data_IF_793637512438
#
_entry.id   IF_793637512438
#
_cell.length_a   1.000
_cell.length_b   1.000
_cell.length_c   1.000
_cell.angle_alpha   90.00
_cell.angle_beta   90.00
_cell.angle_gamma   90.00
#
_symmetry.space_group_name_H-M   'P 1'
#
loop_
_entity.id
_entity.type
_entity.pdbx_description
1 polymer ?
#
# COMPACT_ATOMS: atom_id res chain seq x y z
N UNK A 1 -17.59 35.41 -7.82
CA UNK A 1 -16.55 34.49 -7.58
C UNK A 1 -17.56 32.42 -8.07
N UNK A 2 -17.64 32.91 -9.39
CA UNK A 2 -18.74 31.82 -9.87
C UNK A 2 -18.03 31.00 -11.74
N UNK A 3 -16.32 31.53 -11.63
CA UNK A 3 -15.96 30.93 -12.71
C UNK A 3 -15.19 29.80 -12.76
N UNK A 4 -14.57 29.45 -11.61
CA UNK A 4 -13.90 28.45 -11.35
C UNK A 4 -14.25 26.81 -11.68
N UNK A 5 -15.55 26.62 -11.13
CA UNK A 5 -16.06 24.86 -11.23
C UNK A 5 -16.33 24.57 -12.30
N UNK A 6 -16.80 25.76 -13.76
CA UNK A 6 -17.29 24.96 -15.14
C UNK A 6 -16.01 24.15 -15.48
N UNK A 7 -14.14 24.56 -15.32
CA UNK A 7 -13.40 23.56 -15.67
C UNK A 7 -13.05 22.38 -15.01
N UNK A 8 -13.87 22.38 -13.98
CA UNK A 8 -13.42 21.12 -13.15
C UNK A 8 -14.62 19.96 -14.13
N UNK A 9 -15.63 20.29 -13.62
CA UNK A 9 -16.68 18.98 -14.13
C UNK A 9 -16.49 19.02 -16.02
N UNK A 10 -15.40 19.49 -16.90
CA UNK A 10 -15.44 19.39 -17.93
C UNK A 10 -14.42 18.54 -18.40
N UNK A 11 -13.10 18.57 -17.38
CA UNK A 11 -11.98 17.83 -16.91
C UNK A 11 -12.58 16.47 -16.45
N UNK A 12 -13.35 16.33 -15.47
CA UNK A 12 -13.85 15.43 -15.06
C UNK A 12 -14.64 14.25 -16.20
N UNK A 13 -15.81 15.00 -16.83
CA UNK A 13 -16.24 14.77 -17.81
C UNK A 13 -15.21 13.85 -19.11
N UNK A 14 -13.75 14.36 -19.34
CA UNK A 14 -12.93 14.45 -20.58
C UNK A 14 -12.01 12.83 -20.03
N UNK A 15 -11.78 13.16 -19.13
CA UNK A 15 -11.10 11.72 -17.97
C UNK A 15 -11.81 10.54 -17.47
N UNK A 16 -12.71 10.76 -17.37
CA UNK A 16 -13.27 9.37 -16.21
C UNK A 16 -13.23 8.22 -17.37
N UNK A 17 -13.68 8.19 -18.05
CA UNK A 17 -13.57 6.67 -18.67
C UNK A 17 -11.82 6.20 -18.70
N UNK A 18 -11.65 7.02 -19.17
CA UNK A 18 -9.43 6.69 -19.64
C UNK A 18 -8.93 6.47 -18.47
N UNK A 19 -9.56 7.32 -17.32
CA UNK A 19 -8.79 7.15 -16.07
C UNK A 19 -8.72 5.91 -15.48
N UNK A 20 -10.45 6.08 -15.03
CA UNK A 20 -11.21 4.63 -14.83
C UNK A 20 -10.52 3.46 -15.20
N UNK A 21 -10.22 3.19 -16.55
CA UNK A 21 -9.78 1.96 -17.15
C UNK A 21 -8.16 2.06 -17.20
N UNK A 22 -7.49 3.02 -16.87
CA UNK A 22 -6.01 3.20 -16.53
C UNK A 22 -5.97 2.87 -15.31
N UNK A 23 -6.83 2.98 -14.09
CA UNK A 23 -6.47 2.02 -12.66
C UNK A 23 -7.11 0.94 -12.74
N UNK A 24 -7.98 0.71 -13.01
CA UNK A 24 -8.85 -0.46 -13.40
C UNK A 24 -7.74 -1.92 -13.62
N UNK A 25 -6.57 -1.54 -14.39
CA UNK A 25 -6.06 -2.18 -15.03
C UNK A 25 -4.95 -2.76 -14.27
N UNK A 26 -4.54 -1.88 -12.75
CA UNK A 26 -3.50 -2.31 -11.94
C UNK A 26 -4.33 -1.88 -10.53
N UNK A 27 -5.71 -2.78 -10.63
CA UNK A 27 -6.06 -2.72 -8.94
C UNK A 27 -7.10 -4.24 -8.95
N UNK A 28 -7.33 -4.61 -8.12
CA UNK A 28 -8.06 -5.62 -7.85
C UNK A 28 -9.64 -5.83 -8.07
N UNK A 29 -9.92 -4.85 -7.74
CA UNK A 29 -11.65 -4.92 -7.84
C UNK A 29 -12.03 -3.43 -8.37
N UNK A 30 -13.29 -3.30 -9.04
CA UNK A 30 -14.03 -1.87 -9.98
C UNK A 30 -14.25 -1.08 -8.36
N UNK A 31 -14.82 -1.59 -7.15
CA UNK A 31 -14.26 -0.81 -5.97
C UNK A 31 -13.44 0.00 -5.73
N UNK A 32 -11.77 -0.81 -6.12
CA UNK A 32 -10.56 -0.29 -5.63
C UNK A 32 -10.39 1.13 -6.89
N UNK A 33 -11.10 0.58 -7.78
CA UNK A 33 -10.82 1.74 -9.05
C UNK A 33 -11.61 3.00 -8.74
N UNK A 34 -13.02 2.62 -8.50
CA UNK A 34 -14.09 3.93 -8.24
C UNK A 34 -13.31 4.90 -7.08
N UNK A 35 -12.72 4.24 -5.70
CA UNK A 35 -12.29 4.48 -4.49
C UNK A 35 -10.52 5.74 -4.77
N UNK A 36 -10.05 5.01 -5.79
CA UNK A 36 -8.67 5.89 -6.04
C UNK A 36 -9.46 7.10 -6.91
N UNK A 37 -10.30 6.92 -8.29
CA UNK A 37 -10.93 7.59 -8.89
C UNK A 37 -11.30 9.00 -8.21
N UNK A 38 -11.72 8.41 -7.05
CA UNK A 38 -12.54 9.60 -6.11
C UNK A 38 -11.37 10.37 -5.69
N UNK A 39 -10.33 9.63 -4.42
CA UNK A 39 -9.33 10.33 -4.13
C UNK A 39 -8.61 11.63 -5.45
N UNK A 40 -8.81 11.02 -6.64
CA UNK A 40 -7.89 11.79 -7.48
C UNK A 40 -9.10 12.83 -7.80
N UNK A 41 -10.38 13.01 -8.40
CA UNK A 41 -11.03 14.04 -8.14
C UNK A 41 -11.24 14.97 -6.90
N UNK A 42 -11.23 14.33 -5.76
CA UNK A 42 -11.21 15.16 -4.41
C UNK A 42 -9.61 16.13 -4.57
N UNK A 43 -8.35 15.45 -4.64
CA UNK A 43 -7.54 16.27 -5.03
C UNK A 43 -7.50 17.00 -6.16
N UNK A 44 -8.09 16.89 -6.96
CA UNK A 44 -7.57 17.68 -8.08
C UNK A 44 -8.73 19.27 -7.67
N UNK A 45 -9.83 18.69 -6.88
CA UNK A 45 -10.90 19.96 -6.19
C UNK A 45 -10.28 20.66 -5.19
N UNK A 46 -9.10 20.39 -4.74
CA UNK A 46 -8.54 21.05 -3.53
C UNK A 46 -7.27 21.97 -4.23
N UNK A 47 -7.15 21.52 -5.99
CA UNK A 47 -6.53 22.32 -6.93
C UNK A 47 -6.61 23.86 -6.53
N UNK A 48 -5.83 24.80 -5.74
CA UNK A 48 -6.21 26.01 -5.90
C UNK A 48 -6.09 26.85 -7.03
N UNK A 49 -5.46 26.20 -8.29
CA UNK A 49 -5.16 26.72 -9.46
C UNK A 49 -4.97 25.63 -10.54
N UNK A 50 -6.33 25.10 -10.51
CA UNK A 50 -6.19 24.00 -11.63
C UNK A 50 -5.76 24.41 -13.01
N UNK A 51 -6.33 25.69 -13.17
CA UNK A 51 -5.96 26.17 -14.44
C UNK A 51 -4.51 26.69 -14.88
N UNK A 52 -3.53 26.24 -13.68
CA UNK A 52 -2.15 26.77 -14.06
C UNK A 52 -1.91 25.50 -14.44
N UNK A 53 -2.12 24.38 -14.44
CA UNK A 53 -2.05 23.23 -15.02
C UNK A 53 -1.89 23.24 -16.00
N UNK A 54 -1.11 23.17 -16.70
CA UNK A 54 -0.50 23.28 -18.58
C UNK A 54 -0.64 21.88 -18.97
N UNK A 55 -0.79 20.81 -17.97
CA UNK A 55 -0.88 19.77 -18.67
C UNK A 55 -1.61 18.70 -17.48
N UNK A 56 -3.27 19.09 -16.91
CA UNK A 56 -4.26 18.66 -16.18
C UNK A 56 -3.87 17.22 -16.71
N UNK A 57 -3.91 16.74 -17.37
CA UNK A 57 -3.94 15.00 -18.01
C UNK A 57 -3.00 14.17 -17.66
N UNK A 58 -1.81 15.04 -17.79
CA UNK A 58 -0.56 14.40 -16.86
C UNK A 58 -0.39 14.12 -15.70
N UNK A 59 -0.75 15.61 -14.86
CA UNK A 59 -0.91 15.59 -13.53
C UNK A 59 -2.14 14.24 -12.56
N UNK A 60 -3.18 14.00 -13.44
CA UNK A 60 -3.96 13.47 -13.40
C UNK A 60 -3.72 11.41 -13.16
N UNK A 61 -3.07 11.85 -14.24
CA UNK A 61 -2.10 9.99 -14.04
C UNK A 61 -1.19 9.99 -13.16
N UNK A 62 -0.50 11.19 -13.05
CA UNK A 62 0.56 11.01 -11.90
C UNK A 62 -0.01 10.85 -10.54
N UNK A 63 -1.17 11.69 -10.42
CA UNK A 63 -1.80 11.70 -9.00
C UNK A 63 -2.76 9.95 -9.25
N UNK A 64 -2.86 9.21 -9.60
CA UNK A 64 -3.25 7.96 -10.22
C UNK A 64 -2.39 7.07 -9.86
N UNK A 65 -1.44 6.80 -10.27
CA UNK A 65 -0.50 6.33 -10.49
C UNK A 65 0.30 6.45 -8.66
N UNK A 66 0.35 7.21 -8.53
CA UNK A 66 0.86 7.41 -6.95
C UNK A 66 -0.31 6.85 -5.86
N UNK A 67 -1.71 7.13 -5.98
CA UNK A 67 -2.41 6.73 -4.81
C UNK A 67 -2.35 4.93 -5.61
N UNK A 68 -2.33 4.15 -6.52
CA UNK A 68 -2.16 2.76 -6.53
C UNK A 68 -1.26 2.26 -5.67
N UNK A 69 0.32 3.17 -5.83
CA UNK A 69 1.08 3.05 -4.73
C UNK A 69 0.80 2.44 -3.43
N UNK A 70 0.31 3.91 -3.02
CA UNK A 70 0.20 3.89 -1.89
C UNK A 70 -0.69 2.89 -1.13
N UNK A 71 -1.80 2.31 -1.83
CA UNK A 71 -2.91 1.22 -1.89
C UNK A 71 -2.14 0.30 -1.70
N UNK A 72 -1.11 -0.03 -2.38
CA UNK A 72 -0.37 -1.57 -2.43
C UNK A 72 0.68 -1.28 -1.46
N UNK A 73 1.44 -0.23 -0.64
CA UNK A 73 1.86 0.22 0.53
C UNK A 73 1.17 0.17 1.62
N UNK A 74 0.02 0.51 1.73
CA UNK A 74 -0.98 0.00 2.79
C UNK A 74 -1.37 -1.20 2.77
N UNK A 75 -1.72 -1.97 1.59
CA UNK A 75 -2.15 -3.56 1.95
C UNK A 75 -0.76 -4.77 2.18
N UNK A 76 0.25 -3.84 2.11
CA UNK A 76 1.12 -4.70 2.62
C UNK A 76 2.05 -4.40 4.54
N UNK A 77 1.00 -4.80 5.24
CA UNK A 77 2.16 -4.95 6.15
C UNK A 77 3.47 -6.13 6.32
N UNK A 78 4.29 -5.33 6.51
CA UNK A 78 5.78 -6.69 6.31
C UNK A 78 4.99 -7.48 7.33
N UNK A 79 4.64 -9.00 6.25
CA UNK A 79 4.50 -9.84 6.81
C UNK A 79 5.49 -11.11 7.62
N UNK A 80 5.50 -11.64 8.26
CA UNK A 80 6.40 -13.07 8.76
C UNK A 80 7.02 -13.56 7.37
N UNK A 81 6.33 -13.67 6.30
CA UNK A 81 6.24 -14.62 5.05
C UNK A 81 7.60 -13.90 4.29
N UNK A 82 7.66 -12.53 4.65
CA UNK A 82 8.57 -11.37 3.85
C UNK A 82 10.11 -11.88 4.42
N UNK A 83 9.83 -12.56 5.27
CA UNK A 83 11.80 -12.96 5.65
C UNK A 83 11.50 -14.48 5.69
N UNK A 84 10.51 -15.33 5.39
CA UNK A 84 11.11 -16.85 5.74
C UNK A 84 11.56 -16.88 4.09
N UNK A 85 12.34 -18.11 3.61
CA UNK A 85 12.45 -18.89 2.20
C UNK A 85 11.72 -20.06 2.28
N UNK A 86 11.29 -20.55 1.15
CA UNK A 86 10.55 -22.36 1.33
C UNK A 86 12.04 -22.96 1.54
N UNK A 87 12.38 -23.93 2.06
CA UNK A 87 13.62 -24.62 1.63
C UNK A 87 12.84 -26.02 0.72
N UNK A 88 13.62 -26.97 0.48
CA UNK A 88 13.89 -28.15 -0.52
C UNK A 88 12.38 -28.79 0.14
N UNK A 89 11.94 -29.00 1.01
CA UNK A 89 10.77 -29.51 1.60
C UNK A 89 9.40 -28.69 1.55
N UNK A 90 9.80 -28.04 1.55
CA UNK A 90 8.51 -26.67 1.06
C UNK A 90 8.53 -25.88 2.58
N UNK A 91 8.90 -26.43 3.49
CA UNK A 91 8.99 -25.65 4.86
C UNK A 91 9.37 -24.39 5.23
N UNK A 92 8.48 -23.14 5.63
CA UNK A 92 8.88 -21.73 5.70
C UNK A 92 10.08 -21.47 6.93
N UNK A 93 10.91 -21.45 5.90
CA UNK A 93 12.33 -21.35 6.94
C UNK A 93 12.56 -20.13 7.68
N UNK A 94 12.96 -19.47 8.14
CA UNK A 94 12.96 -18.02 8.91
C UNK A 94 14.66 -17.63 8.78
N UNK A 95 14.99 -17.12 7.63
CA UNK A 95 16.26 -16.75 7.44
C UNK A 95 16.96 -15.85 8.43
N UNK A 96 17.66 -16.25 9.55
CA UNK A 96 18.68 -15.52 10.22
C UNK A 96 18.66 -14.65 11.43
N UNK A 97 16.94 -14.76 12.09
CA UNK A 97 16.83 -13.91 13.26
C UNK A 97 16.62 -15.14 14.20
N UNK A 98 16.48 -16.13 13.79
CA UNK A 98 15.85 -18.03 14.66
C UNK A 98 16.65 -18.79 15.03
N UNK A 99 17.57 -19.45 13.91
CA UNK A 99 17.81 -20.51 13.16
C UNK A 99 19.67 -20.50 13.11
N UNK A 100 20.25 -19.10 13.68
CA UNK A 100 22.12 -18.94 13.66
C UNK A 100 22.19 -19.95 14.95
N UNK A 101 22.50 -21.16 15.02
CA UNK A 101 23.19 -21.99 15.83
C UNK A 101 24.41 -22.27 15.66
N UNK A 102 24.95 -20.76 15.76
CA UNK A 102 26.87 -21.14 16.21
C UNK A 102 27.32 -21.70 17.00
N UNK A 103 25.89 -22.42 17.69
CA UNK A 103 26.75 -22.74 19.02
C UNK A 103 26.96 -22.46 20.59
N UNK A 104 27.39 -20.96 20.24
CA UNK A 104 27.82 -19.96 21.24
C UNK A 104 26.62 -19.31 22.73
N UNK A 105 27.30 -19.17 23.79
CA UNK A 105 26.57 -18.67 24.62
C UNK A 105 25.60 -17.48 24.58
N UNK A 106 26.13 -16.45 24.00
CA UNK A 106 25.64 -15.33 23.01
C UNK A 106 24.76 -16.03 22.47
N UNK A 107 24.34 -16.29 21.48
CA UNK A 107 23.17 -16.72 20.38
C UNK A 107 22.29 -17.45 21.41
N UNK A 108 22.55 -18.76 22.40
CA UNK A 108 21.49 -19.27 23.46
C UNK A 108 20.86 -18.00 24.22
N UNK A 109 21.71 -16.75 24.67
CA UNK A 109 20.95 -16.36 25.41
C UNK A 109 20.04 -15.46 24.83
N UNK A 110 20.24 -15.01 23.33
CA UNK A 110 19.78 -14.07 22.36
C UNK A 110 18.69 -14.99 21.82
N UNK A 111 18.21 -16.10 22.43
CA UNK A 111 17.18 -17.07 21.27
C UNK A 111 16.38 -17.41 22.72
N UNK A 112 17.06 -16.97 24.10
CA UNK A 112 15.81 -17.07 24.71
C UNK A 112 14.95 -16.08 25.67
N UNK A 113 15.84 -14.54 25.25
CA UNK A 113 15.39 -13.37 25.24
C UNK A 113 14.25 -13.38 24.54
N UNK A 114 14.48 -13.43 22.78
CA UNK A 114 13.33 -13.58 21.39
C UNK A 114 12.16 -14.48 22.37
N UNK A 115 12.36 -15.65 22.79
CA UNK A 115 11.02 -16.45 23.12
C UNK A 115 10.19 -15.93 24.13
N UNK A 116 11.03 -15.49 24.98
CA UNK A 116 9.95 -14.57 25.82
C UNK A 116 9.08 -13.25 25.35
N UNK A 117 9.60 -12.67 24.90
CA UNK A 117 9.50 -11.46 24.40
C UNK A 117 8.11 -12.37 22.77
N UNK A 118 8.10 -12.75 22.42
CA UNK A 118 7.51 -13.38 21.41
C UNK A 118 5.66 -13.69 21.81
N UNK A 119 6.11 -14.94 23.16
CA UNK A 119 5.23 -14.89 23.81
C UNK A 119 4.24 -14.35 24.81
N UNK A 120 5.00 -13.25 25.04
CA UNK A 120 4.79 -11.99 26.05
C UNK A 120 3.34 -11.30 25.14
N UNK A 121 4.14 -11.17 23.50
CA UNK A 121 2.96 -10.27 22.72
C UNK A 121 1.80 -11.19 21.83
N UNK A 122 2.30 -12.66 21.87
CA UNK A 122 1.29 -13.43 21.67
C UNK A 122 0.32 -13.55 22.68
N UNK A 123 0.52 -13.35 23.98
CA UNK A 123 -0.76 -13.51 25.18
C UNK A 123 -1.40 -11.69 25.33
N UNK A 124 -0.32 -10.84 24.95
CA UNK A 124 -0.71 -9.64 24.56
C UNK A 124 -2.30 -9.38 23.28
N UNK A 125 -2.15 -10.86 22.47
CA UNK A 125 -3.20 -10.79 21.39
C UNK A 125 -4.99 -10.58 21.36
N UNK A 126 -5.37 -9.79 21.16
CA UNK A 126 -6.82 -9.73 21.53
C UNK A 126 -7.52 -11.72 20.90
N UNK A 127 -8.51 -11.53 21.47
CA UNK A 127 -8.73 -12.97 21.33
C UNK A 127 -9.82 -13.53 20.19
N UNK A 128 -10.19 -12.28 19.13
CA UNK A 128 -10.49 -12.68 18.00
C UNK A 128 -9.94 -11.91 16.77
N UNK A 129 -9.35 -13.05 16.14
CA UNK A 129 -8.77 -12.85 14.84
C UNK A 129 -9.09 -13.88 13.72
#
# INVERSE_FOLDING_TARGET
MATARLPIVQTIKKYSKQLFGFIRQRVSSDEDAEDILQDVWYQLSSQPEVEAIEQVGSWLYRVARNRIVDTYRKQRPETLEDYGYEDEDGEIVFKDLLLADDGTPESDYLRELFWQQLMEALDELPENQ
#
